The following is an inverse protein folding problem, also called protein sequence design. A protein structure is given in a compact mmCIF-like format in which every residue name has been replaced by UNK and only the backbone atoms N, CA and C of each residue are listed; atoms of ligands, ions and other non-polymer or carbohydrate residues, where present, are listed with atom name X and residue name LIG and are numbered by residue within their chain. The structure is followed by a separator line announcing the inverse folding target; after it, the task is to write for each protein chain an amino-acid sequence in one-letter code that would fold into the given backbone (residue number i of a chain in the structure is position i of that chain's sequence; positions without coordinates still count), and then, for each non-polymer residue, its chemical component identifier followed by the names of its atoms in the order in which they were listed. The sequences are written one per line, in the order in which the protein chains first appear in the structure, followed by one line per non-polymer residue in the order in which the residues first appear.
data_IF_007590127645
#
_entry.id   IF_007590127645
#
_cell.length_a   1.000
_cell.length_b   1.000
_cell.length_c   1.000
_cell.angle_alpha   90.00
_cell.angle_beta   90.00
_cell.angle_gamma   90.00
#
_symmetry.space_group_name_H-M   'P 1'
#
loop_
_entity.id
_entity.type
_entity.pdbx_description
1 polymer ?
#
# COMPACT_ATOMS: atom_id res chain seq x y z
N UNK A 1 15.78 -9.27 25.91
CA UNK A 1 14.72 -8.77 26.66
C UNK A 1 14.21 -7.91 25.27
N UNK A 2 12.93 -8.82 24.83
CA UNK A 2 12.55 -8.48 23.80
C UNK A 2 11.71 -7.31 24.05
N UNK A 3 11.74 -6.09 23.59
CA UNK A 3 11.35 -4.55 24.16
C UNK A 3 9.79 -5.40 23.70
N UNK A 4 8.60 -4.93 24.36
CA UNK A 4 7.46 -5.27 24.08
C UNK A 4 7.18 -3.96 23.09
N UNK A 5 7.26 -4.09 21.67
CA UNK A 5 6.85 -3.36 20.89
C UNK A 5 5.28 -2.82 21.25
N UNK A 6 4.75 -1.78 21.62
CA UNK A 6 3.14 -1.29 21.77
C UNK A 6 3.14 -1.00 20.46
N UNK A 7 2.29 -1.89 19.87
CA UNK A 7 1.49 -2.61 18.08
C UNK A 7 0.94 -0.93 18.56
N UNK A 8 0.66 0.37 18.28
CA UNK A 8 -0.16 1.13 18.46
C UNK A 8 -1.57 1.08 17.42
N UNK A 9 -1.30 0.16 16.33
CA UNK A 9 -2.05 0.07 15.63
C UNK A 9 -2.53 -1.21 15.34
N UNK A 10 -2.10 -2.47 15.58
CA UNK A 10 -2.50 -3.43 15.43
C UNK A 10 -2.80 -4.28 16.91
N UNK A 11 -2.91 -3.43 18.10
CA UNK A 11 -3.44 -3.93 19.25
C UNK A 11 -4.71 -4.09 19.90
N UNK A 12 -5.69 -4.19 19.06
CA UNK A 12 -6.91 -4.43 18.91
C UNK A 12 -7.39 -6.58 18.87
N UNK A 13 -7.80 -6.72 20.07
CA UNK A 13 -7.89 -7.93 20.04
C UNK A 13 -9.25 -8.29 18.87
N UNK A 14 -9.49 -9.17 18.14
CA UNK A 14 -10.00 -9.51 17.08
C UNK A 14 -11.31 -9.20 17.24
N UNK A 15 -12.34 -9.32 18.54
CA UNK A 15 -13.69 -9.12 19.04
C UNK A 15 -13.80 -7.65 18.97
N UNK A 16 -12.76 -6.77 19.82
CA UNK A 16 -12.75 -5.67 19.69
C UNK A 16 -12.29 -4.69 18.49
N UNK A 17 -11.95 -5.33 17.36
CA UNK A 17 -11.34 -4.77 16.28
C UNK A 17 -12.60 -5.01 15.39
N UNK A 18 -13.73 -5.78 15.50
CA UNK A 18 -14.59 -6.45 14.56
C UNK A 18 -15.97 -5.19 15.28
N UNK A 19 -16.22 -5.14 16.38
CA UNK A 19 -17.27 -3.77 17.09
C UNK A 19 -16.77 -2.51 16.70
N UNK A 20 -14.82 -2.37 16.76
CA UNK A 20 -14.88 -0.97 16.08
C UNK A 20 -15.41 -0.64 14.68
N UNK A 21 -14.47 -1.79 14.05
CA UNK A 21 -14.90 -1.61 12.56
C UNK A 21 -16.51 -1.60 12.02
N UNK A 22 -16.98 -2.53 12.74
CA UNK A 22 -18.79 -2.47 12.05
C UNK A 22 -19.17 -1.06 12.77
N UNK A 23 -19.26 -0.45 13.80
CA UNK A 23 -19.39 0.79 14.40
C UNK A 23 -19.26 1.89 13.21
N UNK A 24 -17.75 1.94 13.57
CA UNK A 24 -17.31 2.92 12.03
C UNK A 24 -17.74 3.07 10.49
N UNK A 25 -17.74 1.86 10.27
CA UNK A 25 -17.81 2.04 8.69
C UNK A 25 -19.43 1.67 8.17
N UNK A 26 -20.20 1.19 9.62
CA UNK A 26 -21.93 2.10 9.22
C UNK A 26 -21.62 3.59 9.73
N UNK A 27 -20.97 4.08 10.43
CA UNK A 27 -21.38 5.49 10.27
C UNK A 27 -20.70 6.11 9.18
N UNK A 28 -19.84 5.85 8.53
CA UNK A 28 -19.24 5.74 7.17
C UNK A 28 -19.93 5.79 6.00
N UNK A 29 -20.97 4.37 6.25
CA UNK A 29 -21.84 4.24 5.15
C UNK A 29 -23.25 5.44 5.23
N UNK A 30 -23.65 5.74 6.33
CA UNK A 30 -24.52 7.09 6.66
C UNK A 30 -24.41 7.94 5.98
N UNK A 31 -23.24 8.63 6.34
CA UNK A 31 -22.32 9.55 5.76
C UNK A 31 -22.24 9.53 4.06
N UNK A 32 -21.51 9.12 3.76
CA UNK A 32 -22.10 8.59 2.37
C UNK A 32 -23.14 8.47 1.54
N UNK A 33 -23.68 7.82 2.25
CA UNK A 33 -25.48 7.71 1.99
C UNK A 33 -26.12 9.49 1.89
N UNK A 34 -25.78 10.21 2.92
CA UNK A 34 -25.92 11.92 2.86
C UNK A 34 -25.71 12.50 2.07
N UNK A 35 -24.29 12.76 1.71
CA UNK A 35 -23.21 13.30 0.86
C UNK A 35 -22.97 13.16 -0.11
N UNK A 36 -22.80 11.54 -0.74
CA UNK A 36 -22.82 11.06 -2.11
C UNK A 36 -24.27 10.74 -3.01
N UNK A 37 -24.83 11.58 -3.78
CA UNK A 37 -26.39 11.12 -4.49
C UNK A 37 -25.78 10.18 -4.57
N UNK A 38 -24.54 9.88 -6.11
CA UNK A 38 -24.68 8.64 -6.64
C UNK A 38 -24.20 7.23 -5.12
N UNK A 39 -23.84 7.31 -4.17
CA UNK A 39 -23.56 6.39 -3.44
C UNK A 39 -25.31 5.94 -2.93
N UNK A 40 -25.81 6.80 -2.69
CA UNK A 40 -27.40 6.83 -1.83
C UNK A 40 -28.06 5.89 -2.90
N UNK A 41 -27.88 6.32 -4.29
CA UNK A 41 -28.75 5.56 -5.69
C UNK A 41 -28.59 4.07 -5.73
N UNK A 42 -27.04 3.87 -5.49
CA UNK A 42 -26.59 2.76 -5.61
C UNK A 42 -27.45 1.58 -4.43
N UNK A 43 -27.13 2.28 -3.36
CA UNK A 43 -27.72 1.40 -2.14
C UNK A 43 -29.56 1.44 -2.04
N UNK A 44 -30.04 2.41 -2.47
CA UNK A 44 -30.88 2.22 -2.64
C UNK A 44 -31.58 0.73 -3.78
N UNK A 45 -31.15 0.93 -4.82
CA UNK A 45 -30.93 -0.08 -5.91
C UNK A 45 -30.77 -1.47 -5.63
N UNK A 46 -29.76 -1.71 -4.37
CA UNK A 46 -29.14 -3.10 -4.13
C UNK A 46 -29.82 -3.45 -2.96
N UNK A 47 -30.98 -2.44 -2.38
CA UNK A 47 -31.83 -2.87 -1.34
C UNK A 47 -31.46 -2.68 -0.10
N UNK A 48 -30.36 -1.88 0.12
CA UNK A 48 -29.39 -2.03 1.43
C UNK A 48 -30.41 -1.57 2.20
N UNK A 49 -30.33 -2.27 3.77
CA UNK A 49 -31.28 -1.83 4.88
C UNK A 49 -30.15 -1.78 6.12
N UNK A 50 -29.91 -0.57 6.52
CA UNK A 50 -28.45 -0.46 7.40
C UNK A 50 -29.38 -1.29 8.82
N UNK A 51 -30.56 -1.19 8.94
CA UNK A 51 -31.10 -1.53 10.53
C UNK A 51 -30.69 -3.12 10.46
N UNK A 52 -30.01 -3.98 9.50
CA UNK A 52 -29.89 -5.40 9.46
C UNK A 52 -28.45 -5.55 9.67
N UNK A 53 -27.89 -4.42 9.69
CA UNK A 53 -26.16 -4.45 9.90
C UNK A 53 -26.01 -5.13 11.21
N UNK A 54 -25.40 -5.81 11.46
CA UNK A 54 -24.85 -6.44 13.03
C UNK A 54 -23.21 -6.49 12.93
N UNK A 55 -22.85 -6.87 11.71
CA UNK A 55 -21.27 -6.77 11.43
C UNK A 55 -21.23 -6.30 10.27
N UNK A 56 -19.27 -5.59 10.13
CA UNK A 56 -19.02 -5.32 9.17
C UNK A 56 -19.17 -5.42 7.48
N UNK A 57 -19.46 -6.86 8.12
CA UNK A 57 -19.31 -8.09 6.58
C UNK A 57 -20.79 -8.09 5.84
N UNK A 58 -21.63 -7.44 6.48
CA UNK A 58 -23.06 -7.40 6.06
C UNK A 58 -22.67 -5.95 5.17
N UNK A 59 -22.10 -4.77 5.62
CA UNK A 59 -22.42 -3.50 4.43
C UNK A 59 -22.22 -3.70 2.97
N UNK A 60 -22.11 -2.65 2.45
CA UNK A 60 -22.44 -2.58 1.18
C UNK A 60 -20.98 -2.59 0.38
N UNK A 61 -20.35 -2.99 -0.58
CA UNK A 61 -19.28 -3.39 -0.89
C UNK A 61 -19.21 -2.54 -2.75
N UNK A 62 -18.31 -1.83 -2.72
CA UNK A 62 -18.13 -1.48 -4.07
C UNK A 62 -16.82 -2.15 -5.38
N UNK A 63 -17.29 -2.69 -6.59
CA UNK A 63 -16.32 -2.57 -7.30
C UNK A 63 -15.15 -1.61 -7.30
N UNK A 64 -13.51 -1.96 -7.76
CA UNK A 64 -12.73 -1.23 -7.50
C UNK A 64 -12.58 -0.41 -8.65
N UNK A 65 -12.82 -1.10 -9.77
CA UNK A 65 -13.42 -1.19 -11.24
C UNK A 65 -14.37 0.38 -11.75
N UNK A 66 -15.01 0.81 -10.35
CA UNK A 66 -16.25 1.57 -10.39
C UNK A 66 -15.87 2.91 -10.54
N UNK A 67 -14.31 3.03 -9.54
CA UNK A 67 -13.46 4.04 -9.74
C UNK A 67 -13.17 4.56 -10.86
N UNK A 68 -12.84 3.85 -11.96
CA UNK A 68 -12.39 4.23 -13.30
C UNK A 68 -14.06 4.34 -14.07
N UNK A 69 -15.25 4.52 -13.59
CA UNK A 69 -16.32 4.93 -14.73
C UNK A 69 -16.64 5.84 -14.64
N UNK A 70 -16.96 6.39 -12.98
CA UNK A 70 -17.25 7.34 -12.19
C UNK A 70 -16.83 8.05 -10.97
N UNK A 71 -16.84 9.12 -10.93
CA UNK A 71 -15.98 9.85 -9.29
C UNK A 71 -17.01 9.71 -8.66
N UNK A 72 -16.79 9.69 -7.43
CA UNK A 72 -17.78 9.25 -6.18
C UNK A 72 -17.04 10.24 -5.61
N UNK A 73 -17.92 10.75 -4.65
CA UNK A 73 -17.33 12.09 -3.98
C UNK A 73 -18.21 12.92 -2.70
N UNK A 74 -18.16 12.60 -1.36
CA UNK A 74 -19.01 12.81 -0.51
C UNK A 74 -18.71 14.66 0.05
N UNK A 75 -17.93 15.64 -0.73
CA UNK A 75 -17.66 16.60 -0.17
C UNK A 75 -18.52 17.45 -1.12
N UNK A 76 -18.52 18.72 -0.46
CA UNK A 76 -19.46 19.52 -0.92
C UNK A 76 -19.05 19.88 -2.26
N UNK A 77 -19.73 20.56 -3.16
CA UNK A 77 -19.65 20.89 -4.71
C UNK A 77 -18.40 22.07 -4.76
N UNK A 78 -18.66 22.92 -3.62
CA UNK A 78 -17.92 24.69 -3.35
C UNK A 78 -16.55 24.22 -2.84
N UNK A 79 -16.04 23.56 -2.02
CA UNK A 79 -14.76 23.03 -1.68
C UNK A 79 -13.52 23.06 -2.89
N UNK A 80 -12.25 23.81 -3.13
CA UNK A 80 -11.83 24.50 -3.97
C UNK A 80 -10.16 23.26 -3.29
N UNK A 81 -10.02 23.01 -1.94
CA UNK A 81 -8.68 22.15 -1.33
C UNK A 81 -9.06 20.73 -1.61
N UNK A 82 -9.31 20.23 -3.00
CA UNK A 82 -9.44 18.83 -3.13
C UNK A 82 -8.32 18.14 -3.96
N UNK A 83 -7.52 16.94 -4.11
CA UNK A 83 -6.69 16.30 -4.91
C UNK A 83 -7.16 15.03 -5.88
N UNK A 84 -7.45 15.15 -7.14
CA UNK A 84 -7.89 13.79 -7.44
C UNK A 84 -6.11 12.79 -7.51
N UNK A 85 -6.68 11.62 -6.79
CA UNK A 85 -5.45 10.76 -7.15
C UNK A 85 -6.02 9.96 -8.31
N UNK A 86 -4.95 9.35 -9.02
CA UNK A 86 -5.12 8.22 -10.17
C UNK A 86 -4.17 7.40 -9.60
N UNK A 87 -5.03 5.84 -10.61
CA UNK A 87 -4.52 4.76 -10.33
C UNK A 87 -3.99 4.72 -11.15
N UNK A 88 -2.30 4.17 -11.21
CA UNK A 88 -1.24 4.03 -12.43
C UNK A 88 -1.64 2.45 -13.09
N UNK A 89 -3.01 2.15 -13.87
CA UNK A 89 -3.42 1.13 -14.40
C UNK A 89 -2.94 0.79 -15.38
N UNK A 90 -2.69 -0.46 -16.12
CA UNK A 90 -2.35 -0.71 -17.17
C UNK A 90 -3.39 -0.72 -18.30
N UNK A 91 -4.35 -0.46 -17.52
CA UNK A 91 -5.63 0.07 -18.73
C UNK A 91 -5.85 1.66 -19.15
N UNK A 92 -6.86 1.74 -20.46
CA UNK A 92 -6.70 3.34 -20.44
C UNK A 92 -7.54 4.00 -19.90
N UNK A 93 -8.17 3.51 -18.52
CA UNK A 93 -9.37 4.54 -17.49
C UNK A 93 -8.33 4.36 -16.19
N UNK A 94 -7.69 5.55 -15.46
CA UNK A 94 -7.71 5.14 -14.27
C UNK A 94 -8.61 5.70 -13.42
N UNK A 95 -8.36 4.90 -12.20
CA UNK A 95 -9.29 4.91 -11.16
C UNK A 95 -8.78 6.52 -10.74
N UNK A 96 -10.26 7.27 -10.25
CA UNK A 96 -10.28 8.68 -9.83
C UNK A 96 -10.79 8.73 -8.49
N UNK A 97 -9.64 9.29 -7.43
CA UNK A 97 -10.12 9.48 -5.95
C UNK A 97 -10.08 10.89 -5.53
N UNK A 98 -11.32 11.17 -5.17
CA UNK A 98 -11.47 12.72 -4.57
C UNK A 98 -10.86 12.36 -3.24
N UNK A 99 -9.52 13.58 -2.40
CA UNK A 99 -9.57 13.57 -1.67
C UNK A 99 -9.29 15.07 -1.16
N UNK A 100 -9.60 15.36 -0.21
CA UNK A 100 -9.87 16.60 1.03
C UNK A 100 -8.59 16.85 1.38
N UNK A 101 -8.14 17.31 2.73
CA UNK A 101 -6.96 17.81 3.30
C UNK A 101 -7.33 16.89 4.55
N UNK A 102 -7.97 17.15 5.05
CA UNK A 102 -8.46 16.14 6.21
C UNK A 102 -8.72 14.74 5.70
N UNK A 103 -8.96 13.78 5.05
CA UNK A 103 -8.48 12.65 4.53
C UNK A 103 -7.50 12.58 4.11
N UNK A 104 -6.92 13.26 3.79
CA UNK A 104 -4.90 13.32 3.42
C UNK A 104 -4.49 13.19 4.68
N UNK A 105 -4.89 13.74 5.59
CA UNK A 105 -4.28 14.16 6.69
C UNK A 105 -4.24 12.48 7.57
N UNK A 106 -5.56 12.37 7.23
CA UNK A 106 -5.49 10.83 7.84
C UNK A 106 -5.09 9.86 7.58
N UNK A 107 -4.96 9.56 6.02
CA UNK A 107 -4.08 8.58 5.98
C UNK A 107 -2.87 8.60 5.52
N UNK A 108 -2.11 9.92 5.85
CA UNK A 108 -0.57 9.94 6.21
C UNK A 108 -0.31 9.76 8.24
N UNK A 109 -1.05 10.21 8.71
CA UNK A 109 -1.28 9.47 9.97
C UNK A 109 -0.94 8.29 10.20
N UNK A 110 -2.11 7.47 9.45
CA UNK A 110 -1.98 6.31 9.59
C UNK A 110 -0.72 5.13 8.82
N UNK A 111 -0.54 5.60 7.93
CA UNK A 111 0.95 5.30 7.16
C UNK A 111 1.83 5.46 7.86
N UNK A 112 2.34 6.34 8.47
CA UNK A 112 3.32 6.70 9.62
C UNK A 112 3.36 5.65 10.89
N UNK A 113 2.21 5.26 11.57
CA UNK A 113 2.25 4.70 12.24
C UNK A 113 2.44 3.17 12.23
N UNK A 114 1.41 2.98 10.69
CA UNK A 114 1.49 1.47 10.49
C UNK A 114 3.03 1.31 9.98
N UNK A 115 3.40 2.13 9.03
CA UNK A 115 4.51 1.76 8.91
C UNK A 115 6.23 2.30 10.24
N UNK A 116 5.92 2.64 11.24
CA UNK A 116 6.80 2.89 12.12
C UNK A 116 6.61 1.23 12.89
N UNK A 117 5.56 0.29 13.09
CA UNK A 117 6.01 -0.61 13.38
C UNK A 117 6.73 -1.35 12.74
N UNK A 118 6.95 -1.60 11.43
CA UNK A 118 7.67 -2.24 10.98
C UNK A 118 9.13 -1.84 10.40
N UNK A 119 9.52 -0.34 10.45
CA UNK A 119 10.50 0.43 10.13
C UNK A 119 10.84 0.92 11.49
N UNK A 120 10.43 1.34 12.65
CA UNK A 120 10.63 1.98 13.66
C UNK A 120 10.51 3.28 13.51
N UNK A 121 10.38 4.46 14.60
CA UNK A 121 9.98 6.01 14.63
C UNK A 121 10.94 6.75 14.11
N UNK A 122 12.31 6.21 13.88
CA UNK A 122 13.79 6.88 13.46
C UNK A 122 13.71 6.72 12.24
N UNK A 123 13.73 8.13 11.47
CA UNK A 123 14.47 7.98 9.89
C UNK A 123 15.41 7.76 9.38
N UNK A 124 15.85 6.68 8.42
CA UNK A 124 16.74 5.90 7.99
C UNK A 124 17.24 6.55 6.95
N UNK A 125 18.52 6.61 6.32
CA UNK A 125 19.03 6.60 5.50
C UNK A 125 18.35 5.87 4.63
N UNK A 126 17.71 6.58 2.96
CA UNK A 126 16.87 5.97 1.97
C UNK A 126 17.32 5.46 0.75
N UNK A 127 17.46 4.12 0.37
CA UNK A 127 17.68 4.01 -1.03
C UNK A 127 16.79 3.61 -1.83
N UNK A 128 16.09 4.17 -3.14
CA UNK A 128 14.89 3.99 -4.03
C UNK A 128 15.40 3.43 -4.80
N UNK A 129 15.02 2.05 -5.09
CA UNK A 129 15.57 1.13 -6.64
C UNK A 129 13.65 2.11 -7.45
N UNK A 130 14.55 3.28 -8.28
CA UNK A 130 13.64 3.59 -9.06
C UNK A 130 15.03 4.88 -10.00
N UNK A 131 14.33 5.44 -10.62
CA UNK A 131 15.61 6.27 -11.43
C UNK A 131 14.58 7.86 -10.71
N UNK A 132 15.24 8.82 -10.88
CA UNK A 132 14.71 10.29 -9.88
C UNK A 132 13.51 10.95 -10.84
N UNK A 133 13.48 10.76 -12.21
CA UNK A 133 12.33 10.92 -13.06
C UNK A 133 10.97 10.26 -12.49
N UNK A 134 11.02 9.26 -12.12
CA UNK A 134 9.38 8.90 -11.17
C UNK A 134 8.97 10.02 -10.14
N UNK A 135 9.69 10.86 -9.92
CA UNK A 135 9.06 11.90 -9.10
C UNK A 135 8.97 13.28 -9.64
N UNK A 136 9.44 12.89 -11.03
CA UNK A 136 9.04 14.24 -11.88
C UNK A 136 7.95 14.06 -13.12
N UNK A 137 8.03 15.57 -13.83
CA UNK A 137 7.05 15.36 -15.08
C UNK A 137 5.81 14.74 -15.15
N UNK A 138 5.35 14.14 -15.99
CA UNK A 138 3.96 13.40 -15.94
C UNK A 138 4.03 11.73 -15.11
N UNK A 139 5.26 11.54 -14.56
CA UNK A 139 5.15 10.01 -13.55
C UNK A 139 4.67 10.74 -12.18
N UNK A 140 4.87 11.94 -11.85
CA UNK A 140 4.87 12.56 -10.57
C UNK A 140 3.25 12.11 -9.71
N UNK A 141 2.48 11.83 -10.92
CA UNK A 141 1.29 11.19 -10.16
C UNK A 141 0.94 9.50 -9.85
N UNK A 142 1.85 8.66 -10.55
CA UNK A 142 1.70 7.51 -10.64
C UNK A 142 1.88 6.59 -9.55
N UNK A 143 1.43 5.49 -9.29
CA UNK A 143 1.46 5.12 -8.47
C UNK A 143 2.98 4.28 -7.43
N UNK A 144 4.45 4.81 -8.59
CA UNK A 144 5.48 4.48 -8.08
C UNK A 144 5.66 5.78 -7.31
N UNK A 145 5.25 7.40 -7.87
CA UNK A 145 5.67 8.05 -6.68
C UNK A 145 4.78 8.40 -5.86
N UNK A 146 3.85 7.69 -5.47
CA UNK A 146 2.78 7.80 -4.41
C UNK A 146 3.53 6.94 -3.46
N UNK A 147 3.92 5.78 -3.84
CA UNK A 147 4.56 4.82 -2.93
C UNK A 147 6.21 5.37 -2.79
N UNK A 148 6.79 5.87 -2.94
CA UNK A 148 8.55 6.88 -3.54
C UNK A 148 7.55 8.16 -1.92
N UNK A 149 7.16 8.99 -2.29
CA UNK A 149 6.52 9.61 -1.35
C UNK A 149 5.71 8.94 -0.73
N UNK A 150 5.31 8.24 0.25
CA UNK A 150 4.62 7.80 1.32
C UNK A 150 6.12 7.17 2.24
N UNK A 151 6.26 6.15 1.19
CA UNK A 151 7.69 5.49 2.39
C UNK A 151 9.20 6.88 2.80
N UNK A 152 9.26 8.24 1.96
CA UNK A 152 9.96 9.03 2.51
C UNK A 152 9.40 9.66 3.49
N UNK A 153 8.48 9.20 4.29
CA UNK A 153 8.28 9.48 5.73
C UNK A 153 9.64 8.83 6.88
N UNK A 154 9.64 7.94 6.39
CA UNK A 154 10.55 7.40 7.08
C UNK A 154 11.88 7.16 6.97
N UNK A 155 12.11 8.05 5.35
CA UNK A 155 13.50 7.80 4.73
C UNK A 155 14.25 9.82 5.25
N UNK A 156 15.13 9.64 5.31
CA UNK A 156 16.17 10.51 4.84
C UNK A 156 17.58 10.56 3.95
N UNK A 157 17.94 11.75 3.55
CA UNK A 157 19.01 11.44 2.23
C UNK A 157 18.98 10.75 1.31
N UNK A 158 17.75 10.39 0.63
CA UNK A 158 16.78 9.88 -0.38
C UNK A 158 17.86 9.78 -1.59
N UNK A 159 18.48 8.19 -2.09
CA UNK A 159 19.28 8.71 -3.25
C UNK A 159 18.41 7.67 -3.65
N UNK A 160 18.79 7.83 -5.16
CA UNK A 160 18.36 6.85 -6.10
C UNK A 160 19.40 5.98 -6.80
N UNK A 161 18.50 4.47 -6.87
CA UNK A 161 19.92 3.77 -7.39
C UNK A 161 20.02 3.33 -8.94
N UNK A 162 18.85 3.96 -9.26
CA UNK A 162 18.59 3.53 -11.19
C UNK A 162 19.34 4.69 -11.78
N UNK A 163 19.89 4.83 -12.76
CA UNK A 163 19.88 6.04 -14.01
C UNK A 163 18.82 6.13 -14.85
N UNK A 164 18.71 7.34 -15.56
CA UNK A 164 17.57 7.74 -16.04
C UNK A 164 16.86 6.65 -17.13
N UNK A 165 18.15 6.33 -17.55
CA UNK A 165 18.00 4.56 -18.68
C UNK A 165 17.48 3.55 -18.16
N UNK A 166 17.29 3.72 -16.65
CA UNK A 166 16.78 2.45 -15.64
C UNK A 166 17.56 1.35 -16.00
N UNK A 167 19.07 1.60 -16.22
CA UNK A 167 20.11 1.03 -15.06
C UNK A 167 20.29 0.93 -13.95
N UNK A 168 21.11 0.25 -13.14
CA UNK A 168 21.51 0.54 -12.15
C UNK A 168 22.84 1.05 -12.07
N UNK A 169 23.07 2.39 -10.84
CA UNK A 169 23.94 2.77 -10.75
C UNK A 169 24.65 2.61 -9.79
N UNK A 170 25.97 1.89 -10.50
CA UNK A 170 26.36 1.23 -9.53
C UNK A 170 27.24 2.37 -8.86
N UNK A 171 28.16 3.35 -9.37
CA UNK A 171 28.99 4.34 -8.06
C UNK A 171 28.24 4.89 -7.52
N UNK A 172 26.26 5.31 -7.75
CA UNK A 172 25.43 6.08 -6.65
C UNK A 172 25.48 4.88 -5.43
N UNK A 173 25.69 3.80 -5.60
CA UNK A 173 25.17 2.50 -4.93
C UNK A 173 26.34 2.41 -4.47
N UNK A 174 27.30 2.07 -5.17
CA UNK A 174 28.68 1.99 -3.31
C UNK A 174 29.07 3.18 -2.88
N UNK A 175 28.61 4.72 -3.09
CA UNK A 175 28.95 5.60 -2.55
C UNK A 175 27.69 5.68 -1.53
N UNK A 176 26.64 5.30 -1.43
CA UNK A 176 25.48 5.48 -0.53
C UNK A 176 26.17 4.30 0.30
N UNK A 177 26.72 2.95 0.28
CA UNK A 177 26.95 1.82 1.09
C UNK A 177 28.24 2.49 1.57
N UNK A 178 28.79 2.88 0.88
CA UNK A 178 29.89 3.66 1.76
C UNK A 178 30.02 4.29 3.31
N UNK A 179 28.80 5.00 2.74
CA UNK A 179 28.40 6.28 3.54
C UNK A 179 27.35 5.93 4.97
N UNK A 180 26.65 4.70 4.55
CA UNK A 180 25.50 4.36 5.42
C UNK A 180 25.36 2.88 5.44
N UNK A 181 25.89 2.09 4.39
CA UNK A 181 26.18 0.82 4.37
C UNK A 181 25.85 -0.30 5.98
N UNK A 182 26.39 0.69 6.95
CA UNK A 182 26.85 -0.04 8.64
C UNK A 182 26.29 -0.39 9.21
N UNK A 183 24.98 1.07 9.22
CA UNK A 183 24.09 1.47 9.75
C UNK A 183 22.01 0.75 9.23
N UNK A 184 21.72 0.81 9.90
CA UNK A 184 20.49 0.81 9.07
C UNK A 184 19.74 1.51 8.24
N UNK A 185 19.22 1.39 7.33
CA UNK A 185 18.91 2.26 5.83
C UNK A 185 17.63 1.47 5.47
N UNK A 186 16.46 2.04 4.95
CA UNK A 186 15.31 1.74 4.10
C UNK A 186 15.73 1.34 2.97
N UNK A 187 15.96 0.91 2.30
CA UNK A 187 15.36 0.55 0.66
C UNK A 187 13.97 0.42 0.41
N UNK A 188 13.42 0.77 -0.34
CA UNK A 188 11.92 0.87 -1.56
C UNK A 188 12.44 0.43 -2.63
N UNK A 189 11.74 0.21 -3.07
CA UNK A 189 11.10 -0.29 -4.47
C UNK A 189 10.03 -1.18 -4.87
N UNK A 190 9.39 -1.29 -6.36
CA UNK A 190 8.63 -1.74 -6.54
C UNK A 190 9.34 -3.33 -6.92
N UNK A 191 8.56 -4.36 -6.57
CA UNK A 191 8.91 -5.79 -6.80
C UNK A 191 9.59 -5.97 -7.96
N UNK A 192 9.08 -5.71 -9.23
CA UNK A 192 9.62 -5.83 -10.59
C UNK A 192 10.68 -5.14 -11.02
N UNK A 193 10.58 -4.19 -10.62
CA UNK A 193 11.92 -3.17 -10.09
C UNK A 193 13.06 -3.57 -9.58
N UNK A 194 12.77 -3.65 -8.40
CA UNK A 194 13.84 -4.36 -7.70
C UNK A 194 14.72 -5.37 -8.43
N UNK A 195 13.76 -6.57 -8.65
CA UNK A 195 13.62 -7.99 -9.42
C UNK A 195 14.80 -7.68 -10.23
N UNK A 196 14.14 -6.81 -11.52
CA UNK A 196 15.11 -6.70 -12.71
C UNK A 196 16.41 -5.69 -12.32
N UNK A 197 16.25 -4.55 -11.91
CA UNK A 197 17.53 -3.85 -12.17
C UNK A 197 17.90 -3.53 -10.23
N UNK A 198 17.81 -4.47 -9.98
CA UNK A 198 19.09 -4.97 -8.63
C UNK A 198 19.08 -6.16 -8.64
N UNK A 199 18.55 -7.06 -8.18
CA UNK A 199 18.72 -8.70 -8.31
C UNK A 199 19.22 -8.94 -9.47
N UNK A 200 18.72 -9.20 -10.41
CA UNK A 200 18.89 -9.88 -12.18
C UNK A 200 20.47 -9.20 -12.26
N UNK A 201 20.24 -7.26 -12.56
CA UNK A 201 21.71 -6.57 -12.41
C UNK A 201 23.02 -7.18 -11.93
N UNK A 202 22.54 -6.70 -10.76
CA UNK A 202 24.23 -7.86 -9.85
C UNK A 202 24.47 -9.10 -10.34
N UNK A 203 23.45 -9.99 -10.46
CA UNK A 203 23.83 -11.70 -11.30
C UNK A 203 24.69 -11.52 -11.99
N UNK A 204 23.96 -10.89 -12.97
CA UNK A 204 24.63 -10.60 -14.57
C UNK A 204 25.99 -9.97 -14.62
N UNK A 205 26.35 -8.87 -13.83
CA UNK A 205 27.27 -8.42 -13.63
C UNK A 205 28.52 -9.31 -12.66
N UNK A 206 28.01 -10.06 -12.10
CA UNK A 206 28.86 -10.69 -11.47
C UNK A 206 29.46 -10.65 -9.86
N UNK A 207 28.60 -9.40 -9.48
CA UNK A 207 28.66 -8.37 -8.60
C UNK A 207 27.94 -8.90 -7.29
N UNK A 208 28.66 -8.52 -5.96
CA UNK A 208 27.69 -8.80 -4.86
C UNK A 208 28.14 -7.26 -3.71
N UNK A 209 26.76 -7.07 -3.36
CA UNK A 209 26.95 -5.66 -2.58
C UNK A 209 26.49 -6.08 -1.02
N UNK A 210 27.21 -5.71 0.04
CA UNK A 210 26.94 -6.03 1.37
C UNK A 210 25.98 -4.68 1.57
N UNK A 211 24.75 -5.32 1.68
CA UNK A 211 23.19 -4.59 2.01
C UNK A 211 22.39 -4.70 3.23
N UNK A 212 22.86 -5.52 4.21
CA UNK A 212 22.58 -6.49 5.19
C UNK A 212 22.36 -6.04 6.36
N UNK A 213 22.40 -4.34 6.46
CA UNK A 213 21.92 -3.79 7.02
C UNK A 213 20.23 -2.89 6.86
N UNK A 214 20.26 -3.16 5.00
CA UNK A 214 19.19 -2.74 4.65
C UNK A 214 17.57 -3.34 4.94
N UNK A 215 17.00 -2.61 5.31
CA UNK A 215 15.30 -3.46 5.20
C UNK A 215 14.44 -2.54 4.28
N UNK A 216 14.54 -3.57 3.55
CA UNK A 216 13.38 -3.51 1.58
C UNK A 216 12.36 -3.72 2.57
N UNK A 217 11.36 -2.91 1.52
CA UNK A 217 9.71 -2.48 1.73
C UNK A 217 9.80 -2.35 0.24
N UNK A 218 9.05 -3.26 -0.73
CA UNK A 218 8.58 -3.83 -1.63
C UNK A 218 6.96 -4.20 -1.51
N UNK A 219 6.45 -3.57 -2.91
CA UNK A 219 4.96 -3.83 -3.72
C UNK A 219 4.20 -4.00 -4.59
N UNK A 220 3.71 -3.82 -5.16
CA UNK A 220 3.29 -3.37 -6.72
C UNK A 220 3.11 -4.54 -7.83
N UNK A 221 3.74 -5.96 -7.09
CA UNK A 221 3.03 -7.03 -8.01
C UNK A 221 4.35 -7.08 -9.25
N UNK A 222 4.12 -8.03 -9.98
CA UNK A 222 5.25 -8.37 -11.15
C UNK A 222 5.05 -7.41 -12.57
N UNK A 223 3.57 -6.86 -12.40
CA UNK A 223 3.28 -6.27 -13.93
C UNK A 223 3.91 -7.10 -14.99
N UNK A 224 4.33 -6.19 -15.69
CA UNK A 224 5.24 -6.90 -17.22
C UNK A 224 5.83 -8.16 -16.59
N UNK A 225 6.28 -8.42 -16.07
CA UNK A 225 7.27 -9.42 -15.60
C UNK A 225 6.73 -10.78 -14.95
N UNK A 226 5.01 -10.99 -15.07
CA UNK A 226 4.42 -11.79 -14.73
C UNK A 226 5.43 -13.13 -15.30
N UNK A 227 5.28 -13.19 -16.59
CA UNK A 227 6.43 -14.75 -16.87
C UNK A 227 7.74 -14.79 -16.53
N UNK A 228 8.16 -13.98 -15.70
CA UNK A 228 9.39 -14.27 -14.70
C UNK A 228 9.10 -14.15 -13.54
N UNK A 229 7.67 -14.51 -12.93
CA UNK A 229 7.40 -14.00 -11.14
C UNK A 229 7.90 -15.08 -11.12
N UNK A 230 8.78 -15.14 -9.73
CA UNK A 230 9.32 -16.07 -8.82
C UNK A 230 8.28 -16.01 -7.82
N UNK A 231 8.29 -17.41 -7.14
CA UNK A 231 7.96 -17.53 -5.30
C UNK A 231 8.58 -16.23 -4.45
N UNK A 232 7.70 -15.87 -3.44
CA UNK A 232 8.21 -15.35 -2.32
C UNK A 232 9.48 -15.51 -1.69
N UNK A 233 9.78 -16.99 -1.58
CA UNK A 233 10.75 -17.58 -0.79
C UNK A 233 12.17 -17.39 -1.86
N UNK A 234 12.04 -17.47 -3.12
CA UNK A 234 12.87 -17.43 -3.96
C UNK A 234 13.45 -16.09 -4.18
N UNK A 235 12.81 -15.13 -4.18
CA UNK A 235 12.56 -13.96 -4.39
C UNK A 235 13.44 -13.30 -3.42
N UNK A 236 13.02 -13.54 -1.92
CA UNK A 236 13.87 -13.31 -0.54
C UNK A 236 15.56 -14.21 -0.71
N UNK A 237 15.62 -15.41 -1.15
CA UNK A 237 16.40 -15.76 -1.08
C UNK A 237 17.35 -15.33 -2.49
N UNK A 238 17.03 -14.64 -3.46
CA UNK A 238 17.90 -13.99 -4.42
C UNK A 238 18.33 -12.76 -3.94
N UNK A 239 17.72 -11.88 -3.28
CA UNK A 239 18.22 -11.01 -2.66
C UNK A 239 19.36 -11.17 -1.23
N UNK A 240 19.08 -12.23 -0.63
CA UNK A 240 20.27 -12.71 0.65
C UNK A 240 21.67 -12.79 -0.20
N UNK A 241 21.08 -13.56 -0.89
CA UNK A 241 22.61 -13.86 -2.29
C UNK A 241 23.16 -13.17 -2.84
N UNK A 242 22.56 -12.18 -3.22
CA UNK A 242 22.97 -11.29 -4.01
C UNK A 242 23.58 -9.81 -3.00
N UNK A 243 22.35 -9.73 -2.55
CA UNK A 243 22.96 -8.61 -1.35
C UNK A 243 22.94 -8.39 0.39
N UNK A 244 22.88 -9.73 0.75
CA UNK A 244 22.78 -10.34 1.95
C UNK A 244 21.50 -9.25 2.51
N UNK A 245 20.55 -9.03 2.01
CA UNK A 245 19.19 -8.34 2.74
C UNK A 245 18.25 -9.37 3.16
N UNK A 246 18.16 -9.52 4.42
CA UNK A 246 17.41 -10.58 4.88
C UNK A 246 15.90 -10.34 5.71
N UNK A 247 16.33 -8.79 5.51
CA UNK A 247 14.36 -8.03 5.91
C UNK A 247 14.10 -7.56 5.18
N UNK A 248 12.77 -7.70 4.53
CA UNK A 248 12.06 -8.04 3.52
C UNK A 248 10.38 -8.10 3.66
N UNK A 249 9.71 -7.01 3.52
CA UNK A 249 8.06 -6.76 4.00
C UNK A 249 7.96 -6.02 2.21
N UNK A 250 7.21 -7.11 1.97
CA UNK A 250 5.99 -6.85 1.13
C UNK A 250 4.82 -5.95 1.40
N UNK A 251 4.36 -5.15 0.60
CA UNK A 251 3.00 -4.29 1.04
C UNK A 251 2.31 -4.31 0.06
N UNK A 252 1.07 -4.59 0.78
CA UNK A 252 -0.23 -4.11 -0.61
C UNK A 252 -1.22 -2.58 -0.05
N UNK A 253 -1.14 -1.91 -0.92
CA UNK A 253 -2.30 -0.58 -1.10
C UNK A 253 -3.20 -0.49 -2.62
N UNK A 254 -4.10 0.07 -2.40
CA UNK A 254 -5.04 0.09 -3.65
C UNK A 254 -4.87 1.77 -3.66
N UNK A 255 -5.13 2.67 -4.58
CA UNK A 255 -5.50 3.84 -4.68
C UNK A 255 -6.64 4.74 -4.46
N UNK A 256 -7.45 3.11 -4.56
CA UNK A 256 -9.14 3.24 -3.91
C UNK A 256 -9.33 2.92 -2.46
N UNK A 257 -8.48 2.68 -1.87
CA UNK A 257 -7.87 2.68 -0.25
C UNK A 257 -6.62 2.94 0.65
N UNK A 258 -6.38 4.65 -0.11
CA UNK A 258 -5.16 5.08 0.14
C UNK A 258 -5.21 5.24 1.51
N UNK A 259 -3.64 5.05 2.24
CA UNK A 259 -3.65 5.32 3.31
C UNK A 259 -3.76 3.80 4.25
N UNK A 260 -4.26 2.68 3.76
CA UNK A 260 -4.41 1.67 4.58
C UNK A 260 -3.53 0.43 3.44
N UNK A 261 -2.57 0.54 4.60
CA UNK A 261 -1.31 -0.60 3.50
C UNK A 261 -1.70 -1.80 5.19
N UNK A 262 -1.13 -2.93 3.73
CA UNK A 262 -1.00 -4.35 4.47
C UNK A 262 0.52 -4.33 4.55
N UNK A 263 1.38 -4.71 5.50
CA UNK A 263 2.30 -5.10 5.68
C UNK A 263 2.71 -6.28 5.97
N UNK A 264 3.79 -7.12 5.04
CA UNK A 264 4.13 -8.14 5.86
C UNK A 264 5.03 -8.64 6.98
N UNK A 265 4.30 -9.69 7.52
CA UNK A 265 5.11 -9.61 8.65
C UNK A 265 6.68 -10.66 8.32
N UNK A 266 7.41 -10.92 9.46
CA UNK A 266 8.83 -12.10 9.06
C UNK A 266 8.10 -13.08 8.96
N UNK A 267 6.85 -13.50 8.80
CA UNK A 267 5.93 -15.43 8.81
C UNK A 267 5.77 -15.08 7.18
N UNK A 268 5.43 -14.09 6.23
CA UNK A 268 5.18 -13.98 5.71
C UNK A 268 3.73 -13.52 5.21
N UNK A 269 3.06 -13.41 6.03
CA UNK A 269 1.74 -12.90 6.12
C UNK A 269 1.47 -11.32 6.29
N UNK A 270 0.30 -10.86 5.50
CA UNK A 270 0.06 -9.26 5.28
C UNK A 270 -0.81 -9.16 6.57
N UNK A 271 -0.88 -8.05 7.11
CA UNK A 271 -1.59 -7.71 8.38
C UNK A 271 -2.65 -6.59 7.92
N UNK A 272 -3.57 -6.80 7.85
CA UNK A 272 -4.51 -5.43 8.38
C UNK A 272 -4.85 -4.52 9.80
N UNK A 273 -4.35 -3.44 9.45
CA UNK A 273 -4.47 -2.45 10.60
C UNK A 273 -5.63 -2.54 11.56
N UNK A 274 -5.89 -1.74 12.62
CA UNK A 274 -7.02 -0.95 13.25
C UNK A 274 -8.04 -0.23 12.31
N UNK A 275 -7.34 0.28 11.01
CA UNK A 275 -7.96 0.92 10.64
C UNK A 275 -9.03 0.12 9.37
N UNK A 276 -8.25 -1.01 9.12
CA UNK A 276 -8.96 -1.43 8.14
C UNK A 276 -9.46 -2.97 8.07
N UNK A 277 -9.83 -3.61 7.31
CA UNK A 277 -10.18 -4.79 7.34
C UNK A 277 -10.21 -5.43 5.95
N UNK A 278 -10.31 -7.20 6.49
CA UNK A 278 -10.01 -7.75 4.96
C UNK A 278 -11.59 -8.67 5.00
N UNK A 279 -11.99 -9.14 3.95
CA UNK A 279 -12.62 -10.06 3.50
C UNK A 279 -12.54 -10.73 2.24
N UNK A 280 -12.61 -12.03 2.43
CA UNK A 280 -12.68 -12.99 0.83
C UNK A 280 -14.10 -13.60 0.53
N UNK A 281 -14.87 -13.05 -0.47
CA UNK A 281 -16.04 -13.58 -0.79
C UNK A 281 -15.75 -14.55 -1.82
N UNK A 282 -16.86 -15.48 -2.14
CA UNK A 282 -16.80 -16.10 -3.47
C UNK A 282 -16.73 -15.69 -4.77
N UNK A 283 -16.69 -16.01 -5.94
CA UNK A 283 -17.28 -15.03 -6.93
C UNK A 283 -18.20 -15.56 -7.60
N UNK A 284 -19.19 -16.58 -6.70
CA UNK A 284 -20.41 -17.31 -7.25
C UNK A 284 -21.61 -16.85 -6.82
N UNK A 285 -21.24 -16.13 -5.79
CA UNK A 285 -22.30 -15.27 -4.91
C UNK A 285 -22.23 -14.51 -3.66
N UNK A 286 -20.97 -14.07 -3.93
CA UNK A 286 -20.53 -13.26 -2.69
C UNK A 286 -20.79 -13.14 -1.47
N UNK A 287 -20.66 -15.27 -1.00
CA UNK A 287 -21.11 -15.15 0.36
C UNK A 287 -19.06 -15.11 0.65
N UNK A 288 -18.83 -14.83 2.51
CA UNK A 288 -18.00 -15.20 2.90
C UNK A 288 -17.53 -16.43 2.47
N UNK A 289 -15.81 -16.69 2.17
CA UNK A 289 -15.15 -17.65 2.05
C UNK A 289 -14.96 -18.30 3.79
N UNK A 290 -14.57 -19.60 3.33
CA UNK A 290 -13.77 -19.81 4.66
C UNK A 290 -12.47 -19.80 4.74
N UNK A 291 -11.85 -20.25 6.03
CA UNK A 291 -10.36 -20.20 5.90
C UNK A 291 -9.61 -21.36 5.11
N UNK A 292 -8.53 -20.46 4.18
CA UNK A 292 -8.17 -21.33 3.58
C UNK A 292 -8.59 -21.50 1.87
N UNK A 293 -9.94 -21.08 1.68
CA UNK A 293 -10.70 -20.88 0.54
C UNK A 293 -10.29 -19.79 -0.10
N UNK A 294 -9.83 -19.88 -1.69
CA UNK A 294 -9.58 -18.39 -2.32
C UNK A 294 -11.17 -17.68 -2.76
N UNK A 295 -10.67 -16.23 -2.25
CA UNK A 295 -11.77 -15.64 -3.19
C UNK A 295 -11.45 -13.98 -3.50
N UNK A 296 -12.67 -13.41 -4.05
CA UNK A 296 -12.34 -11.74 -4.34
C UNK A 296 -12.29 -11.10 -3.17
N UNK A 297 -11.24 -10.20 -3.21
CA UNK A 297 -10.48 -9.54 -1.77
C UNK A 297 -11.43 -8.26 -2.18
N UNK A 298 -12.52 -8.12 -0.35
CA UNK A 298 -13.01 -7.34 -0.06
C UNK A 298 -11.75 -6.29 0.93
N UNK A 299 -11.64 -4.84 0.57
CA UNK A 299 -10.73 -4.32 1.54
C UNK A 299 -11.47 -3.35 2.02
N UNK A 300 -11.56 -3.06 3.39
CA UNK A 300 -12.33 -1.91 4.41
C UNK A 300 -11.32 -1.36 5.09
N UNK A 301 -11.92 0.08 4.80
CA UNK A 301 -11.24 1.36 5.55
C UNK A 301 -11.64 2.22 6.03
N UNK A 302 -11.69 2.21 7.37
CA UNK A 302 -12.41 3.62 8.07
C UNK A 302 -11.74 5.10 7.31
N UNK A 303 -10.44 5.73 7.09
CA UNK A 303 -9.79 6.47 6.55
C UNK A 303 -10.46 7.15 5.96
N UNK A 304 -11.17 7.13 4.84
CA UNK A 304 -12.02 7.65 3.52
C UNK A 304 -13.11 8.42 4.02
N UNK A 305 -13.36 10.02 4.16
CA UNK A 305 -14.44 10.75 4.43
C UNK A 305 -14.93 11.77 2.96
N UNK A 306 -13.79 11.63 2.03
CA UNK A 306 -14.28 12.47 1.29
C UNK A 306 -14.96 11.76 0.01
N UNK A 307 -14.63 10.17 -0.04
CA UNK A 307 -15.08 9.34 -1.15
C UNK A 307 -16.11 8.17 -0.51
N UNK A 308 -16.56 7.61 -1.39
CA UNK A 308 -17.35 6.05 -0.49
C UNK A 308 -16.62 5.08 -0.88
N UNK A 309 -15.30 4.14 -0.11
CA UNK A 309 -14.80 3.97 -0.76
C UNK A 309 -14.10 2.13 0.53
#
# INVERSE_FOLDING_TARGET
MEEQREHEVYALEEGQKDEQLTTQLKELTHYHREHCPAYARMLDASGFDESKVTHYSDLPFLPAGLFKRITLSSMPTEEDDYKVVTSSGTSSMASRIVLDGETRTRQQVALAKIGADFLGKKRLPMLVIDAPSALSGMHQFSARAAGIRGFSLFGRYRTFALKEEMSLDLETLDDFLEKYGKEPFLIFGFTFLTWQYLVLALEQSGLKKDMSQGILVHGGGWKKLASQAVSKQEYKARLQQVCGITKVHDYYGMAEQAGSIFMECECGHLHASDYSGILFRRASDFSLCDVGERGIIQVLSTLPESYPG
#
